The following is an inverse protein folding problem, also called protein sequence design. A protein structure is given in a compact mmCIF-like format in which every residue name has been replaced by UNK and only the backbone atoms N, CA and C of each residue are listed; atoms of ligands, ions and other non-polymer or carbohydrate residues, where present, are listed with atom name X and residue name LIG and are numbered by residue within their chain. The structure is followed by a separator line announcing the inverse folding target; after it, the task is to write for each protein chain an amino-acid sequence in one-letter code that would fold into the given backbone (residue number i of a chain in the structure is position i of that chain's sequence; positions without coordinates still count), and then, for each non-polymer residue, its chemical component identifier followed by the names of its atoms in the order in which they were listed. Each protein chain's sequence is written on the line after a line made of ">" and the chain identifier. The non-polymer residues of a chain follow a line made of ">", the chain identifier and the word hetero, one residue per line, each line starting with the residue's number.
data_IF_066046088157
#
_entry.id   IF_066046088157
#
_cell.length_a   1.000
_cell.length_b   1.000
_cell.length_c   1.000
_cell.angle_alpha   90.00
_cell.angle_beta   90.00
_cell.angle_gamma   90.00
#
_symmetry.space_group_name_H-M   'P 1'
#
loop_
_entity.id
_entity.type
_entity.pdbx_description
1 polymer ?
#
# COMPACT_ATOMS: atom_id res chain seq x y z
N UNK A 1 18.60 -63.84 25.89
CA UNK A 1 18.95 -64.63 27.34
C UNK A 1 17.60 -64.92 28.43
N UNK A 2 17.27 -66.11 28.84
CA UNK A 2 16.19 -66.37 29.43
C UNK A 2 15.20 -66.96 29.23
N UNK A 3 14.35 -68.25 28.35
CA UNK A 3 14.71 -69.20 29.20
C UNK A 3 14.22 -69.34 30.49
N UNK A 4 13.70 -70.28 31.03
CA UNK A 4 12.50 -71.14 32.24
C UNK A 4 11.13 -70.73 32.01
N UNK A 5 10.21 -71.70 32.44
CA UNK A 5 10.38 -72.65 32.77
C UNK A 5 9.31 -73.44 33.65
N UNK A 6 9.16 -75.10 33.92
CA UNK A 6 8.80 -75.56 35.00
C UNK A 6 7.36 -75.94 34.11
N UNK A 7 6.54 -76.96 34.88
CA UNK A 7 7.51 -78.24 35.39
C UNK A 7 6.33 -79.42 34.97
N UNK A 8 6.30 -80.88 34.24
CA UNK A 8 6.50 -82.19 34.92
C UNK A 8 5.29 -82.38 36.10
N UNK A 9 4.45 -83.46 35.86
CA UNK A 9 4.58 -84.44 36.35
C UNK A 9 3.98 -86.19 35.66
N UNK A 10 4.50 -87.10 36.33
CA UNK A 10 4.89 -88.52 35.29
C UNK A 10 4.08 -89.55 35.81
N UNK A 11 3.50 -90.19 35.33
CA UNK A 11 2.52 -91.94 35.68
C UNK A 11 2.43 -92.38 34.83
N UNK A 12 2.97 -93.49 33.95
CA UNK A 12 2.18 -95.00 33.62
C UNK A 12 2.44 -95.44 34.67
N UNK A 13 1.15 -96.46 34.58
CA UNK A 13 1.67 -97.88 34.91
C UNK A 13 0.08 -98.44 33.55
N UNK A 14 0.60 -99.66 33.12
CA UNK A 14 0.61 -100.65 32.23
C UNK A 14 -0.82 -101.53 32.37
N UNK A 15 -2.14 -102.22 31.09
CA UNK A 15 -2.63 -103.18 31.00
C UNK A 15 -3.71 -103.79 32.46
N UNK A 16 -5.42 -103.64 31.22
CA UNK A 16 -5.49 -104.73 31.15
C UNK A 16 -7.22 -104.61 31.02
N UNK A 17 -7.60 -105.81 30.32
CA UNK A 17 -8.64 -105.86 29.25
C UNK A 17 -10.18 -106.02 29.84
N UNK A 18 -10.94 -105.35 29.50
CA UNK A 18 -12.59 -104.73 29.93
C UNK A 18 -14.01 -105.07 28.77
N UNK A 19 -13.48 -105.15 27.42
CA UNK A 19 -14.60 -104.83 26.71
C UNK A 19 -15.69 -104.73 27.03
N UNK A 20 -16.56 -102.99 26.47
CA UNK A 20 -18.04 -103.25 27.09
C UNK A 20 -18.44 -102.45 26.01
N UNK A 21 -19.00 -102.53 25.28
CA UNK A 21 -19.76 -101.80 23.41
C UNK A 21 -20.44 -100.98 24.57
N UNK A 22 -20.48 -99.38 25.04
CA UNK A 22 -20.95 -98.58 25.65
C UNK A 22 -21.72 -98.09 23.82
N UNK A 23 -23.34 -97.56 23.97
CA UNK A 23 -23.43 -97.16 22.53
C UNK A 23 -23.22 -95.59 21.91
N UNK A 24 -22.68 -95.91 20.86
CA UNK A 24 -22.42 -94.92 20.02
C UNK A 24 -23.02 -93.37 20.26
N UNK A 25 -24.03 -93.65 20.60
CA UNK A 25 -24.99 -91.94 20.34
C UNK A 25 -25.05 -91.03 21.54
N UNK A 26 -24.59 -91.22 22.66
CA UNK A 26 -24.26 -90.32 23.60
C UNK A 26 -22.84 -89.35 23.43
N UNK A 27 -22.18 -90.09 22.50
CA UNK A 27 -21.05 -88.87 22.44
C UNK A 27 -20.89 -88.47 21.08
N UNK A 28 -21.74 -88.88 19.74
CA UNK A 28 -22.53 -88.15 18.89
C UNK A 28 -23.16 -87.20 19.08
N UNK A 29 -23.88 -87.48 19.86
CA UNK A 29 -24.86 -86.39 20.24
C UNK A 29 -24.41 -84.81 21.18
N UNK A 30 -23.02 -85.26 22.00
CA UNK A 30 -22.40 -84.17 22.66
C UNK A 30 -22.01 -83.52 21.59
N UNK A 31 -20.99 -84.35 20.71
CA UNK A 31 -20.74 -83.55 19.28
C UNK A 31 -21.28 -82.48 18.59
N UNK A 32 -22.52 -82.98 18.09
CA UNK A 32 -23.29 -82.24 17.45
C UNK A 32 -24.01 -81.17 18.46
N UNK A 33 -24.02 -80.96 19.47
CA UNK A 33 -24.57 -79.64 20.65
C UNK A 33 -23.18 -79.21 20.59
N UNK A 34 -22.09 -79.76 20.43
CA UNK A 34 -21.09 -78.38 20.47
C UNK A 34 -20.97 -78.33 18.75
N UNK A 35 -21.02 -78.74 17.97
CA UNK A 35 -21.06 -78.59 16.86
C UNK A 35 -22.49 -77.38 16.43
N UNK A 36 -23.45 -77.58 17.08
CA UNK A 36 -24.34 -76.48 17.11
C UNK A 36 -24.24 -74.97 17.84
N UNK A 37 -23.94 -75.36 18.86
CA UNK A 37 -23.43 -74.50 19.64
C UNK A 37 -21.97 -73.60 19.29
N UNK A 38 -21.15 -73.99 18.51
CA UNK A 38 -19.67 -73.78 17.89
C UNK A 38 -20.33 -72.75 16.41
N UNK A 39 -21.38 -73.12 15.86
CA UNK A 39 -22.33 -72.74 14.47
C UNK A 39 -22.78 -71.25 14.94
N UNK A 40 -24.09 -71.73 15.94
CA UNK A 40 -24.28 -70.36 16.63
C UNK A 40 -23.46 -69.37 17.18
N UNK A 41 -22.52 -69.68 17.65
CA UNK A 41 -21.24 -68.25 18.25
C UNK A 41 -20.91 -68.04 16.86
N UNK A 42 -20.16 -68.78 16.11
CA UNK A 42 -19.79 -68.16 14.39
C UNK A 42 -20.81 -67.53 13.92
N UNK A 43 -22.05 -67.95 13.76
CA UNK A 43 -22.83 -67.14 13.41
C UNK A 43 -23.36 -65.68 13.43
N UNK A 44 -23.56 -65.79 15.05
CA UNK A 44 -23.47 -64.59 16.23
C UNK A 44 -21.99 -63.54 16.17
N UNK A 45 -21.05 -64.36 15.73
CA UNK A 45 -20.06 -63.08 15.52
C UNK A 45 -19.36 -62.91 14.45
N UNK A 46 -19.87 -63.10 12.97
CA UNK A 46 -20.26 -62.91 11.73
C UNK A 46 -21.52 -61.40 11.72
N UNK A 47 -22.76 -61.38 12.19
CA UNK A 47 -23.62 -61.20 12.61
C UNK A 47 -23.32 -60.10 13.48
N UNK A 48 -22.33 -59.66 14.65
CA UNK A 48 -21.49 -58.48 15.28
C UNK A 48 -20.72 -57.58 14.02
N UNK A 49 -19.90 -58.51 13.31
CA UNK A 49 -18.71 -58.02 12.93
C UNK A 49 -19.43 -56.92 11.74
N UNK A 50 -20.85 -57.46 11.18
CA UNK A 50 -21.12 -57.09 9.83
C UNK A 50 -21.72 -55.71 10.48
N UNK A 51 -22.40 -55.90 11.76
CA UNK A 51 -22.79 -54.58 12.36
C UNK A 51 -22.27 -53.38 12.57
N UNK A 52 -21.28 -53.77 12.96
CA UNK A 52 -19.89 -53.23 13.20
C UNK A 52 -19.19 -52.64 11.62
N UNK A 53 -19.22 -53.07 10.87
CA UNK A 53 -19.06 -52.44 9.86
C UNK A 53 -19.77 -51.59 8.93
N UNK A 54 -21.07 -51.77 9.02
CA UNK A 54 -21.98 -51.36 8.95
C UNK A 54 -22.48 -49.93 9.68
N UNK A 55 -21.83 -50.16 10.76
CA UNK A 55 -21.74 -48.62 11.70
C UNK A 55 -20.67 -48.00 11.38
N UNK A 56 -19.40 -48.70 10.66
CA UNK A 56 -18.39 -47.65 10.55
C UNK A 56 -18.42 -46.75 9.20
N UNK A 57 -19.52 -47.79 8.12
CA UNK A 57 -19.38 -47.12 6.69
C UNK A 57 -20.52 -45.84 7.41
N UNK A 58 -21.38 -46.28 7.82
CA UNK A 58 -22.19 -45.03 8.68
C UNK A 58 -21.83 -43.14 8.85
N UNK A 59 -21.08 -43.79 9.79
CA UNK A 59 -19.92 -43.11 10.42
C UNK A 59 -19.36 -42.24 9.10
N UNK A 60 -18.56 -43.39 8.75
CA UNK A 60 -17.75 -42.78 7.64
C UNK A 60 -18.46 -41.72 6.20
N UNK A 61 -19.34 -41.81 6.22
CA UNK A 61 -20.53 -41.75 4.61
C UNK A 61 -21.15 -40.15 5.94
N UNK A 62 -21.41 -40.37 7.01
CA UNK A 62 -22.12 -38.94 8.14
C UNK A 62 -20.64 -37.75 7.92
N UNK A 63 -19.50 -38.48 8.08
CA UNK A 63 -18.27 -37.62 8.32
C UNK A 63 -17.77 -36.81 6.73
N UNK A 64 -18.14 -37.46 6.02
CA UNK A 64 -17.66 -37.16 4.68
C UNK A 64 -19.07 -36.06 4.22
N UNK A 65 -20.73 -36.98 4.64
CA UNK A 65 -21.05 -35.49 4.27
C UNK A 65 -21.08 -34.16 4.88
N UNK A 66 -20.93 -34.35 6.28
CA UNK A 66 -20.50 -32.92 6.83
C UNK A 66 -19.29 -32.55 6.37
N UNK A 67 -18.19 -33.06 5.91
CA UNK A 67 -17.08 -31.99 5.55
C UNK A 67 -17.43 -31.74 4.23
N UNK A 68 -18.61 -32.22 3.48
CA UNK A 68 -18.80 -31.73 2.00
C UNK A 68 -19.90 -30.52 2.43
N UNK A 69 -20.40 -30.68 3.45
CA UNK A 69 -21.34 -29.23 3.68
C UNK A 69 -20.28 -28.16 4.38
N UNK A 70 -19.55 -28.85 4.60
CA UNK A 70 -18.40 -27.22 5.59
C UNK A 70 -17.97 -26.94 4.74
N UNK A 71 -17.34 -27.99 3.81
CA UNK A 71 -16.46 -27.36 2.43
C UNK A 71 -17.58 -26.44 1.36
N UNK A 72 -18.75 -26.64 1.26
CA UNK A 72 -19.62 -26.04 0.58
C UNK A 72 -20.36 -24.39 1.14
N UNK A 73 -20.00 -24.55 2.21
CA UNK A 73 -20.56 -23.50 3.07
C UNK A 73 -19.29 -22.21 3.33
N UNK A 74 -17.90 -23.14 3.19
CA UNK A 74 -16.80 -22.37 3.10
C UNK A 74 -16.56 -21.35 1.59
N UNK A 75 -17.01 -22.10 0.73
CA UNK A 75 -17.06 -21.80 -0.87
C UNK A 75 -17.95 -20.90 -0.87
N UNK A 76 -19.57 -20.80 -0.32
CA UNK A 76 -20.31 -19.83 -0.25
C UNK A 76 -19.98 -18.94 0.70
N UNK A 77 -19.39 -19.01 1.49
CA UNK A 77 -19.09 -17.56 2.45
C UNK A 77 -17.83 -17.27 2.08
N UNK A 78 -16.90 -17.45 0.87
CA UNK A 78 -15.68 -17.17 0.38
C UNK A 78 -16.19 -16.04 -0.99
N UNK A 79 -17.12 -16.75 -1.78
CA UNK A 79 -17.87 -16.05 -2.98
C UNK A 79 -18.61 -15.16 -2.15
N UNK A 80 -19.04 -14.84 -1.29
CA UNK A 80 -20.25 -13.42 -0.24
C UNK A 80 -19.05 -12.36 0.08
N UNK A 81 -17.49 -12.86 0.31
CA UNK A 81 -17.12 -11.87 0.61
C UNK A 81 -16.25 -11.19 -0.78
N UNK A 82 -16.24 -12.12 -1.06
CA UNK A 82 -15.71 -11.39 -2.65
C UNK A 82 -16.73 -10.35 -3.47
N UNK A 83 -17.90 -10.96 -3.90
CA UNK A 83 -19.11 -10.24 -3.85
C UNK A 83 -18.74 -9.15 -3.73
N UNK A 84 -18.82 -8.75 -1.80
CA UNK A 84 -18.80 -7.53 -1.20
C UNK A 84 -17.93 -6.76 -1.21
N UNK A 85 -16.37 -7.54 -1.45
CA UNK A 85 -15.26 -6.61 -2.37
C UNK A 85 -15.65 -6.06 -3.62
N UNK A 86 -15.99 -6.57 -4.42
CA UNK A 86 -16.07 -6.42 -5.47
C UNK A 86 -17.06 -5.07 -5.85
N UNK A 87 -18.26 -5.26 -4.88
CA UNK A 87 -19.32 -4.43 -4.55
C UNK A 87 -18.37 -3.37 -4.21
N UNK A 88 -17.69 -3.15 -3.38
CA UNK A 88 -16.99 -2.21 -2.78
C UNK A 88 -16.34 -0.86 -3.67
N UNK A 89 -15.47 -1.95 -4.60
CA UNK A 89 -14.37 -1.38 -5.66
C UNK A 89 -15.46 -0.84 -6.56
N UNK A 90 -16.57 -1.62 -6.84
CA UNK A 90 -17.55 -0.88 -8.03
C UNK A 90 -18.30 0.60 -7.65
N UNK A 91 -18.27 0.50 -6.09
CA UNK A 91 -18.78 1.76 -5.12
C UNK A 91 -18.04 3.09 -5.57
N UNK A 92 -16.46 2.62 -5.13
CA UNK A 92 -15.10 3.18 -5.58
C UNK A 92 -14.72 4.22 -6.77
N UNK A 93 -15.06 3.10 -7.91
CA UNK A 93 -15.01 3.43 -9.20
C UNK A 93 -15.89 4.46 -9.64
N UNK A 94 -17.39 4.69 -9.33
CA UNK A 94 -18.63 5.03 -9.48
C UNK A 94 -18.10 6.75 -8.58
N UNK A 95 -17.68 6.31 -7.64
CA UNK A 95 -17.26 7.79 -6.35
C UNK A 95 -16.02 8.55 -7.20
N UNK A 96 -15.29 7.63 -8.00
CA UNK A 96 -14.19 8.66 -8.63
C UNK A 96 -14.58 9.15 -9.49
N UNK A 97 -15.69 8.60 -10.59
CA UNK A 97 -16.30 9.10 -11.60
C UNK A 97 -16.86 10.57 -11.21
N UNK A 98 -17.61 10.63 -10.12
CA UNK A 98 -18.30 11.70 -9.91
C UNK A 98 -17.53 12.63 -8.95
N UNK A 99 -15.63 12.67 -8.99
CA UNK A 99 -15.04 13.32 -8.43
C UNK A 99 -15.47 13.65 -6.66
N UNK A 100 -16.16 12.80 -6.22
CA UNK A 100 -16.72 12.84 -5.29
C UNK A 100 -15.19 12.32 -4.08
N UNK A 101 -14.02 13.23 -3.87
CA UNK A 101 -12.93 12.69 -3.34
C UNK A 101 -12.88 12.30 -2.04
N UNK A 102 -13.57 13.04 -0.81
CA UNK A 102 -13.67 12.81 0.59
C UNK A 102 -14.29 11.57 0.81
N UNK A 103 -15.13 11.33 0.10
CA UNK A 103 -16.19 10.67 0.31
C UNK A 103 -15.57 8.75 -0.31
N UNK A 104 -14.72 9.17 -1.48
CA UNK A 104 -13.75 7.82 -2.38
C UNK A 104 -12.57 7.33 -1.06
N UNK A 105 -12.02 8.37 -0.42
CA UNK A 105 -11.25 8.33 0.91
C UNK A 105 -11.37 7.63 1.77
N UNK A 106 -12.95 7.65 2.69
CA UNK A 106 -13.51 6.92 3.65
C UNK A 106 -13.87 5.64 3.11
N UNK A 107 -14.32 5.45 1.31
CA UNK A 107 -14.53 4.01 1.18
C UNK A 107 -13.20 3.22 0.72
N UNK A 108 -12.23 3.82 0.34
CA UNK A 108 -10.82 3.27 0.37
C UNK A 108 -10.26 3.08 1.62
N UNK A 109 -10.61 3.74 3.03
CA UNK A 109 -9.90 2.71 4.27
C UNK A 109 -11.24 1.70 4.61
N UNK A 110 -12.42 2.00 4.06
CA UNK A 110 -12.91 0.69 4.62
C UNK A 110 -12.76 -0.72 3.86
N UNK A 111 -12.44 -0.26 2.53
CA UNK A 111 -12.06 -1.67 1.37
C UNK A 111 -10.98 -2.02 2.12
N UNK A 112 -10.13 -1.24 2.48
CA UNK A 112 -8.47 -2.10 3.08
C UNK A 112 -8.87 -2.83 4.48
N UNK A 113 -9.71 -1.97 5.42
CA UNK A 113 -9.90 -2.73 6.49
C UNK A 113 -10.45 -4.31 6.30
N UNK A 114 -11.83 -4.13 5.40
CA UNK A 114 -12.68 -5.42 5.04
C UNK A 114 -11.20 -6.37 4.39
N UNK A 115 -10.33 -5.81 3.51
CA UNK A 115 -9.52 -6.89 2.73
C UNK A 115 -8.31 -7.31 3.54
N UNK A 116 -7.76 -6.48 4.70
CA UNK A 116 -7.20 -7.15 5.69
C UNK A 116 -7.43 -8.27 6.32
N UNK A 117 -8.88 -8.02 7.05
CA UNK A 117 -9.44 -8.77 7.33
C UNK A 117 -10.16 -10.38 7.45
N UNK A 118 -9.93 -10.17 6.06
CA UNK A 118 -10.05 -11.30 5.21
C UNK A 118 -9.19 -11.89 3.91
N UNK A 119 -8.16 -11.16 4.07
CA UNK A 119 -6.85 -11.46 3.54
C UNK A 119 -6.80 -11.75 1.92
N UNK A 120 -7.46 -10.11 1.50
CA UNK A 120 -7.96 -10.06 -0.06
C UNK A 120 -6.75 -8.75 -0.66
N UNK A 121 -6.09 -9.08 -1.99
CA UNK A 121 -5.35 -8.06 -2.60
C UNK A 121 -6.39 -6.96 -2.37
N UNK A 122 -5.21 -6.07 -1.85
CA UNK A 122 -5.63 -4.33 -2.52
C UNK A 122 -5.10 -3.99 -3.72
N UNK A 123 -4.47 -4.36 -4.52
CA UNK A 123 -4.31 -3.89 -5.93
C UNK A 123 -4.84 -3.38 -6.78
N UNK A 124 -6.48 -3.66 -6.88
CA UNK A 124 -7.67 -3.07 -6.70
C UNK A 124 -8.11 -1.81 -6.38
N UNK A 125 -8.02 -1.91 -5.12
CA UNK A 125 -7.83 -0.27 -4.13
C UNK A 125 -6.37 0.54 -4.68
N UNK A 126 -5.55 0.14 -4.56
CA UNK A 126 -4.31 1.06 -5.22
C UNK A 126 -4.60 1.65 -6.41
N UNK A 127 -4.82 0.85 -7.34
CA UNK A 127 -5.39 1.32 -9.09
C UNK A 127 -5.78 2.50 -9.05
N UNK A 128 -7.30 2.23 -7.82
CA UNK A 128 -8.05 3.70 -7.97
C UNK A 128 -7.80 4.74 -7.24
N UNK A 129 -6.49 4.50 -5.67
CA UNK A 129 -6.12 5.38 -5.13
C UNK A 129 -5.15 5.92 -6.42
N UNK A 130 -4.08 5.43 -7.01
CA UNK A 130 -3.37 6.32 -8.25
C UNK A 130 -3.72 7.14 -9.00
N UNK A 131 -4.83 6.45 -9.72
CA UNK A 131 -6.16 7.40 -10.74
C UNK A 131 -6.40 8.71 -9.85
N UNK A 132 -7.40 8.63 -8.54
CA UNK A 132 -7.80 9.42 -7.85
C UNK A 132 -6.29 10.54 -7.77
N UNK A 133 -5.50 10.57 -7.21
CA UNK A 133 -4.17 11.20 -7.07
C UNK A 133 -3.58 11.36 -8.09
N UNK A 134 -3.55 11.20 -9.49
CA UNK A 134 -3.63 11.77 -10.84
C UNK A 134 -4.51 12.57 -11.52
N UNK A 135 -5.86 12.46 -10.95
CA UNK A 135 -7.19 13.30 -11.33
C UNK A 135 -6.85 14.70 -10.15
N UNK A 136 -6.76 14.39 -8.92
CA UNK A 136 -6.46 15.89 -8.36
C UNK A 136 -4.93 16.36 -8.53
N UNK A 137 -4.23 15.20 -9.11
CA UNK A 137 -2.65 16.37 -9.34
C UNK A 137 -2.86 17.17 -10.66
N UNK A 138 -3.45 16.55 -11.83
CA UNK A 138 -4.00 17.16 -12.90
C UNK A 138 -4.96 18.21 -12.63
N UNK A 139 -5.72 18.55 -11.86
CA UNK A 139 -6.52 19.99 -11.30
C UNK A 139 -5.17 20.98 -10.55
N UNK A 140 -4.37 20.32 -9.80
CA UNK A 140 -3.68 21.26 -9.33
C UNK A 140 -2.80 21.93 -10.04
N UNK A 141 -2.32 20.98 -11.03
CA UNK A 141 -1.39 21.81 -11.97
C UNK A 141 -1.92 22.64 -12.98
N UNK A 142 -3.25 22.46 -13.40
CA UNK A 142 -3.87 23.51 -14.38
C UNK A 142 -4.07 24.78 -13.70
N UNK A 143 -4.39 24.51 -11.98
CA UNK A 143 -4.24 25.91 -11.38
C UNK A 143 -3.29 26.48 -10.61
N UNK A 144 -2.27 25.96 -10.86
CA UNK A 144 -0.50 26.73 -10.88
C UNK A 144 0.07 27.25 -12.34
N UNK A 145 -0.90 25.87 -13.14
CA UNK A 145 -0.04 27.21 -14.67
C UNK A 145 -1.39 28.36 -14.63
N UNK A 146 -2.09 28.35 -14.94
CA UNK A 146 -2.94 29.86 -14.61
C UNK A 146 -2.52 30.65 -13.61
N UNK A 147 -1.57 29.93 -12.36
CA UNK A 147 -1.74 31.14 -11.12
C UNK A 147 0.29 31.91 -11.74
N UNK A 148 0.70 30.85 -12.73
CA UNK A 148 2.12 31.16 -13.43
C UNK A 148 2.11 32.05 -14.58
N UNK A 149 0.81 33.08 -14.39
CA UNK A 149 0.62 34.36 -15.43
C UNK A 149 0.94 35.61 -14.91
N UNK A 150 0.85 35.39 -13.06
CA UNK A 150 1.66 36.48 -12.14
C UNK A 150 2.98 35.87 -11.73
N UNK A 151 3.82 36.65 -12.64
CA UNK A 151 5.38 36.96 -12.14
C UNK A 151 5.21 36.77 -10.52
N UNK A 152 4.44 37.45 -9.56
CA UNK A 152 4.62 37.68 -8.12
C UNK A 152 4.62 36.28 -7.49
N UNK A 153 3.53 35.06 -8.01
CA UNK A 153 2.97 33.92 -7.22
C UNK A 153 3.95 32.61 -7.84
N UNK A 154 5.38 33.40 -7.97
CA UNK A 154 6.05 32.30 -8.43
C UNK A 154 7.08 31.43 -7.53
N UNK A 155 6.84 31.51 -6.58
CA UNK A 155 7.54 30.81 -5.17
C UNK A 155 6.03 29.81 -4.73
N UNK A 156 4.96 30.48 -4.65
CA UNK A 156 4.00 29.66 -4.76
C UNK A 156 3.62 28.58 -5.58
N UNK A 157 3.67 28.80 -6.83
CA UNK A 157 3.98 28.00 -7.79
C UNK A 157 4.84 27.26 -8.08
N UNK A 158 6.18 27.35 -7.68
CA UNK A 158 7.37 26.80 -7.57
C UNK A 158 6.79 25.60 -6.42
N UNK A 159 6.75 25.76 -5.15
CA UNK A 159 6.46 25.43 -3.56
C UNK A 159 5.22 24.07 -4.37
N UNK A 160 3.98 24.41 -4.66
CA UNK A 160 2.96 23.47 -5.48
C UNK A 160 3.32 22.53 -6.06
N UNK A 161 3.85 23.04 -7.50
CA UNK A 161 4.55 22.24 -8.53
C UNK A 161 5.70 21.00 -7.85
N UNK A 162 6.41 21.57 -7.07
CA UNK A 162 7.51 20.40 -6.24
C UNK A 162 6.87 19.24 -5.92
N UNK A 163 5.70 19.35 -5.49
CA UNK A 163 4.51 18.28 -4.62
C UNK A 163 4.05 17.27 -5.75
N UNK A 164 3.90 17.80 -7.03
CA UNK A 164 4.01 16.89 -8.25
C UNK A 164 4.41 16.17 -8.84
N UNK A 165 5.75 16.45 -9.11
CA UNK A 165 6.72 15.38 -9.51
C UNK A 165 7.29 13.98 -8.96
N UNK A 166 6.55 13.63 -8.02
CA UNK A 166 6.21 12.80 -7.81
C UNK A 166 5.10 11.62 -8.49
N UNK A 167 3.92 12.57 -9.32
CA UNK A 167 3.19 11.66 -9.42
C UNK A 167 3.65 11.29 -11.33
N UNK A 168 4.45 10.21 -11.45
CA UNK A 168 5.08 10.10 -13.25
C UNK A 168 4.85 10.83 -14.35
N UNK A 169 3.42 10.84 -14.77
CA UNK A 169 2.59 11.04 -15.63
C UNK A 169 2.55 12.89 -15.49
N UNK A 170 2.97 13.42 -14.55
CA UNK A 170 2.78 14.95 -14.51
C UNK A 170 4.32 15.20 -14.09
N UNK A 171 5.16 14.49 -13.92
CA UNK A 171 6.46 15.25 -13.74
C UNK A 171 7.34 16.16 -14.40
N UNK A 172 6.85 15.75 -15.95
CA UNK A 172 7.57 16.35 -17.10
C UNK A 172 6.85 18.37 -16.99
N UNK A 173 5.77 17.85 -16.82
CA UNK A 173 5.14 19.28 -16.64
C UNK A 173 5.00 20.02 -16.01
N UNK A 174 5.56 19.12 -14.30
CA UNK A 174 5.33 20.11 -13.38
C UNK A 174 7.11 20.71 -13.24
N UNK A 175 7.94 19.85 -13.73
CA UNK A 175 9.32 20.00 -13.74
C UNK A 175 9.26 21.39 -14.77
N UNK A 176 8.53 21.21 -16.24
CA UNK A 176 8.97 22.48 -16.61
C UNK A 176 8.27 23.85 -16.07
N UNK A 177 7.09 23.54 -15.40
CA UNK A 177 6.65 24.75 -14.41
C UNK A 177 7.66 25.39 -13.74
N UNK A 178 8.41 24.56 -12.92
CA UNK A 178 9.47 24.99 -11.75
C UNK A 178 10.66 26.12 -12.74
N UNK A 179 10.72 24.97 -13.80
CA UNK A 179 11.66 25.91 -14.05
C UNK A 179 11.39 27.19 -15.10
N UNK A 180 10.31 27.46 -15.21
CA UNK A 180 9.63 28.67 -15.36
C UNK A 180 9.84 29.33 -14.41
N UNK A 181 9.05 28.86 -12.83
CA UNK A 181 9.30 30.11 -11.59
C UNK A 181 10.34 31.00 -11.81
N UNK A 182 11.42 30.28 -12.61
CA UNK A 182 12.97 31.03 -12.16
C UNK A 182 13.19 31.95 -13.00
N UNK A 183 12.54 31.68 -13.95
CA UNK A 183 12.21 33.23 -15.32
C UNK A 183 11.19 33.97 -14.56
N UNK A 184 10.45 33.72 -14.09
CA UNK A 184 9.39 34.95 -13.14
C UNK A 184 10.51 35.43 -12.12
N UNK A 185 10.77 34.70 -11.38
CA UNK A 185 12.13 35.39 -9.73
C UNK A 185 12.74 36.40 -10.48
N UNK A 186 13.57 36.01 -11.72
CA UNK A 186 14.17 36.89 -12.51
C UNK A 186 13.31 38.25 -12.38
N UNK A 187 12.58 38.36 -13.30
CA UNK A 187 11.70 39.24 -13.55
C UNK A 187 11.15 40.10 -12.54
N UNK A 188 10.93 39.79 -11.29
CA UNK A 188 10.38 40.39 -10.12
C UNK A 188 11.34 41.08 -9.88
N UNK A 189 12.79 40.43 -9.43
CA UNK A 189 13.88 41.09 -8.72
C UNK A 189 14.36 42.28 -9.87
N UNK A 190 14.37 41.94 -11.45
CA UNK A 190 14.46 43.59 -11.91
C UNK A 190 13.53 44.66 -11.78
N UNK A 191 11.98 44.14 -11.80
CA UNK A 191 11.42 45.07 -11.77
C UNK A 191 11.50 45.92 -10.47
N UNK A 192 11.86 44.91 -9.15
CA UNK A 192 11.61 45.58 -7.60
C UNK A 192 13.28 46.53 -7.44
N UNK A 193 14.59 46.29 -8.38
CA UNK A 193 15.49 46.69 -8.57
C UNK A 193 15.14 47.93 -8.97
N UNK A 194 14.23 47.64 -10.08
CA UNK A 194 14.28 49.09 -11.11
C UNK A 194 13.32 49.85 -10.23
N UNK A 195 12.28 49.41 -9.70
CA UNK A 195 11.13 50.68 -8.82
C UNK A 195 12.09 51.21 -7.65
N UNK A 196 12.98 50.23 -6.99
CA UNK A 196 14.11 50.75 -5.82
C UNK A 196 14.63 51.52 -6.77
N UNK A 197 15.53 51.45 -7.24
CA UNK A 197 16.61 52.77 -8.86
C UNK A 197 15.63 53.88 -8.52
N UNK A 198 14.62 53.77 -9.13
CA UNK A 198 13.80 55.15 -9.52
C UNK A 198 13.34 56.27 -8.71
N UNK A 199 12.63 55.42 -7.25
CA UNK A 199 13.02 55.65 -5.93
C UNK A 199 13.72 56.86 -5.47
N UNK A 200 15.25 56.19 -5.55
CA UNK A 200 16.02 56.28 -4.97
C UNK A 200 16.60 57.81 -6.32
N UNK A 201 16.54 57.53 -7.14
CA UNK A 201 16.67 58.62 -8.31
C UNK A 201 15.77 60.10 -8.02
N UNK A 202 14.29 59.58 -7.40
CA UNK A 202 13.31 61.03 -7.09
C UNK A 202 13.78 61.56 -5.50
N UNK A 203 14.75 60.65 -5.00
CA UNK A 203 15.09 61.66 -3.86
C UNK A 203 14.60 60.89 -2.47
N UNK A 204 13.70 60.03 -3.06
CA UNK A 204 13.03 59.05 -2.01
C UNK A 204 13.69 58.09 -0.67
N UNK A 205 14.25 58.75 0.57
CA UNK A 205 15.29 57.38 0.93
C UNK A 205 15.95 57.36 0.76
N UNK A 206 17.16 57.84 -0.31
CA UNK A 206 17.87 57.58 -1.59
C UNK A 206 18.75 56.13 -0.86
N UNK A 207 19.51 56.06 0.25
CA UNK A 207 20.07 54.78 0.79
C UNK A 207 19.70 54.15 0.85
N UNK A 208 18.79 53.58 1.48
CA UNK A 208 17.43 52.65 1.58
C UNK A 208 17.65 52.02 0.32
N UNK A 209 16.89 52.56 -0.59
CA UNK A 209 16.15 52.31 -1.81
C UNK A 209 17.96 52.28 -2.91
N UNK A 210 18.90 53.17 -2.91
CA UNK A 210 20.01 52.09 -3.59
C UNK A 210 20.37 50.86 -3.19
N UNK A 211 20.46 50.70 -1.96
CA UNK A 211 20.54 48.95 -1.38
C UNK A 211 19.72 48.06 -1.63
N UNK A 212 18.33 48.04 -1.86
CA UNK A 212 17.54 47.87 -2.39
C UNK A 212 17.14 47.32 -3.21
N UNK A 213 17.66 48.25 -4.63
CA UNK A 213 17.75 48.09 -5.59
C UNK A 213 19.16 47.52 -6.01
N UNK A 214 20.89 47.34 -5.65
CA UNK A 214 21.27 46.71 -5.45
C UNK A 214 21.49 44.91 -4.89
N UNK A 215 20.34 44.52 -4.01
CA UNK A 215 20.13 44.10 -3.64
C UNK A 215 19.32 42.67 -4.28
N UNK A 216 18.16 43.47 -5.12
CA UNK A 216 17.55 42.70 -5.93
C UNK A 216 18.29 42.36 -7.45
N UNK A 217 18.92 43.43 -7.55
CA UNK A 217 19.79 43.00 -8.86
C UNK A 217 20.62 41.63 -8.66
N UNK A 218 21.63 42.21 -7.61
CA UNK A 218 21.93 40.70 -7.42
C UNK A 218 21.49 39.70 -7.00
N UNK A 219 20.49 39.65 -6.71
CA UNK A 219 19.49 38.30 -6.95
C UNK A 219 19.11 38.00 -8.06
N UNK A 220 18.84 38.84 -8.90
CA UNK A 220 18.42 38.44 -10.27
C UNK A 220 19.63 38.15 -11.01
N UNK A 221 20.85 38.27 -10.65
CA UNK A 221 21.93 38.06 -11.50
C UNK A 221 22.02 35.94 -11.15
N UNK A 222 21.88 35.85 -9.55
CA UNK A 222 22.65 35.04 -9.36
C UNK A 222 21.52 33.76 -9.30
N UNK A 223 20.08 33.86 -9.63
CA UNK A 223 18.63 33.17 -10.07
C UNK A 223 19.38 32.97 -11.75
N UNK A 224 19.72 33.83 -12.28
CA UNK A 224 20.16 33.86 -14.02
C UNK A 224 20.80 32.68 -13.81
N UNK A 225 22.01 33.26 -13.47
CA UNK A 225 23.31 32.12 -13.13
C UNK A 225 23.29 30.62 -12.91
N UNK A 226 22.28 30.35 -11.76
CA UNK A 226 22.29 29.20 -10.87
C UNK A 226 21.15 28.43 -11.63
N UNK A 227 20.14 28.71 -12.55
CA UNK A 227 19.36 28.65 -12.87
C UNK A 227 19.17 28.48 -14.72
N UNK A 228 19.95 28.96 -15.21
CA UNK A 228 20.41 29.46 -16.70
C UNK A 228 19.54 30.47 -17.58
N UNK A 229 18.69 31.22 -16.77
CA UNK A 229 17.25 31.79 -17.15
C UNK A 229 18.06 32.76 -18.36
N UNK A 230 17.58 33.13 -19.13
CA UNK A 230 17.89 33.84 -19.94
C UNK A 230 18.36 35.74 -19.95
N UNK A 231 19.11 36.12 -20.06
CA UNK A 231 19.44 37.33 -19.44
C UNK A 231 18.85 38.43 -20.19
N UNK A 232 18.31 39.42 -19.81
CA UNK A 232 17.75 40.69 -20.03
C UNK A 232 19.08 41.84 -19.84
N UNK A 233 20.42 41.71 -20.44
CA UNK A 233 21.11 42.11 -20.26
C UNK A 233 21.16 44.01 -20.11
N UNK A 234 20.07 43.94 -21.49
CA UNK A 234 19.63 45.84 -21.80
C UNK A 234 19.22 46.33 -20.04
N UNK A 235 18.49 45.27 -19.77
CA UNK A 235 17.61 46.00 -18.36
C UNK A 235 18.54 45.73 -17.46
N UNK A 236 19.53 44.85 -17.07
CA UNK A 236 20.62 45.01 -16.34
C UNK A 236 21.40 46.13 -16.46
N UNK A 237 21.85 46.22 -17.47
CA UNK A 237 23.04 48.15 -18.17
C UNK A 237 22.15 48.58 -17.50
N UNK A 238 20.50 48.84 -17.67
CA UNK A 238 19.98 50.60 -17.60
C UNK A 238 19.99 50.26 -15.54
N UNK A 239 19.59 49.36 -14.92
CA UNK A 239 19.81 49.16 -13.58
C UNK A 239 21.39 50.11 -13.24
N UNK A 240 22.36 49.25 -13.65
CA UNK A 240 23.39 49.36 -12.94
C UNK A 240 23.94 51.09 -13.35
N UNK A 241 23.49 51.62 -14.67
CA UNK A 241 23.57 52.93 -14.62
C UNK A 241 22.77 53.81 -13.83
N UNK A 242 21.85 53.79 -13.91
CA UNK A 242 20.66 54.36 -12.72
C UNK A 242 20.69 54.29 -10.96
N UNK A 243 21.65 52.93 -11.06
CA UNK A 243 22.00 52.81 -9.27
C UNK A 243 23.22 53.99 -9.37
N UNK A 244 24.66 53.93 -10.30
CA UNK A 244 25.68 55.11 -10.59
C UNK A 244 25.12 55.87 -10.59
N UNK A 245 24.35 56.44 -11.09
CA UNK A 245 23.87 57.48 -10.71
C UNK A 245 22.81 58.36 -9.57
N UNK A 246 22.68 57.18 -8.89
CA UNK A 246 21.97 57.70 -7.64
C UNK A 246 23.09 58.11 -6.43
N UNK A 247 24.01 56.68 -6.60
CA UNK A 247 25.39 56.95 -5.50
C UNK A 247 26.08 57.99 -5.65
N UNK A 248 26.47 58.52 -7.00
CA UNK A 248 26.91 59.54 -7.41
C UNK A 248 26.40 61.44 -7.12
N UNK A 249 24.54 60.82 -7.46
CA UNK A 249 24.14 62.31 -7.14
C UNK A 249 23.95 62.61 -5.38
N UNK A 250 24.07 61.12 -5.01
CA UNK A 250 23.83 61.78 -3.02
C UNK A 250 25.20 61.74 -2.50
N UNK A 251 24.73 62.68 -1.46
CA UNK A 251 26.00 63.42 -1.00
C UNK A 251 26.26 62.30 -0.01
N UNK A 252 25.17 62.10 0.32
CA UNK A 252 24.80 60.70 1.73
C UNK A 252 25.78 59.71 1.62
N UNK A 253 25.14 59.06 0.59
CA UNK A 253 26.26 57.64 -0.48
C UNK A 253 27.63 57.70 -0.32
N UNK A 254 28.50 59.16 -1.26
CA UNK A 254 29.53 59.26 -1.09
C UNK A 254 30.11 59.15 -0.14
N UNK A 255 29.64 60.16 1.13
CA UNK A 255 30.88 60.77 1.77
C UNK A 255 30.83 59.58 2.91
N UNK A 256 29.96 58.83 3.06
CA UNK A 256 30.15 57.23 3.66
C UNK A 256 31.03 56.21 3.11
N UNK A 257 31.53 56.21 1.91
CA UNK A 257 31.91 55.27 0.96
C UNK A 257 33.39 55.62 0.86
N UNK A 258 33.64 57.07 0.42
CA UNK A 258 35.07 57.18 0.07
C UNK A 258 35.92 57.07 1.40
N UNK A 259 37.10 56.34 1.29
CA UNK A 259 37.60 56.92 2.46
C UNK A 259 38.50 58.46 3.03
N UNK A 260 38.49 59.00 4.21
CA UNK A 260 38.38 59.84 4.23
C UNK A 260 40.12 60.50 4.14
N UNK A 261 40.87 59.50 3.66
CA UNK A 261 42.12 60.31 3.52
C UNK A 261 42.76 59.35 1.67
N UNK A 262 41.67 59.94 0.38
CA UNK A 262 41.91 59.98 -0.53
C UNK A 262 42.04 61.58 -0.98
N UNK A 263 42.16 62.47 0.21
CA UNK A 263 41.89 63.81 -0.65
C UNK A 263 43.07 64.55 0.42
#
# INVERSE_FOLDING_TARGET
>A
MRQNGSSANAGRPSAAQGGRKRKPHRLIALLILIGLVLCGAAGYWGYQRYLSEQKRIAEERARQEQEERARQEALRLQREIKARFDAMLQEMERLLAQGRYDELRKKIAEARAFAAQHGLSTEGIDSIVARMELAIGKARLAELERLAEDDFAFRYVREGAQGLVRIAQLRSRAQALIVRTYGMEYRVCLHLSESAAGDGAAGRNPELNYGLSKHFLARAVSVREQYGVAADRARERLLLNTQNAVFFGQKALTSSSIPAGLY
#
